data_IF_823297063796
#
_entry.id   IF_823297063796
#
_cell.length_a   1.000
_cell.length_b   1.000
_cell.length_c   1.000
_cell.angle_alpha   90.00
_cell.angle_beta   90.00
_cell.angle_gamma   90.00
#
_symmetry.space_group_name_H-M   'P 1'
#
loop_
_entity.id
_entity.type
_entity.pdbx_description
1 polymer ?
#
# COMPACT_ATOMS: atom_id res chain seq x y z
N UNK A 1 -41.12 -51.90 -34.66
CA UNK A 1 -41.04 -50.67 -34.22
C UNK A 1 -40.73 -50.84 -32.65
N UNK A 2 -39.07 -50.35 -32.64
CA UNK A 2 -38.89 -50.40 -30.56
C UNK A 2 -38.23 -49.28 -30.83
N UNK A 3 -38.40 -48.69 -29.21
CA UNK A 3 -37.96 -47.43 -29.20
C UNK A 3 -36.17 -47.77 -28.70
N UNK A 4 -35.88 -47.09 -29.39
CA UNK A 4 -33.96 -46.59 -29.03
C UNK A 4 -33.94 -45.57 -27.71
N UNK A 5 -33.98 -46.24 -26.33
CA UNK A 5 -33.48 -45.71 -25.08
C UNK A 5 -32.55 -44.34 -25.36
N UNK A 6 -32.19 -43.52 -25.40
CA UNK A 6 -30.91 -42.64 -25.15
C UNK A 6 -30.38 -42.69 -23.65
N UNK A 7 -29.81 -43.47 -23.36
CA UNK A 7 -29.09 -42.85 -22.03
C UNK A 7 -28.33 -41.91 -22.22
N UNK A 8 -28.22 -40.34 -21.86
CA UNK A 8 -27.01 -39.59 -21.69
C UNK A 8 -26.79 -39.86 -20.09
N UNK A 9 -25.61 -39.97 -20.02
CA UNK A 9 -24.48 -40.14 -19.02
C UNK A 9 -24.21 -38.69 -19.02
N UNK A 10 -24.62 -37.89 -18.27
CA UNK A 10 -23.37 -36.71 -17.32
C UNK A 10 -22.43 -37.03 -16.60
N UNK A 11 -21.61 -36.82 -17.38
CA UNK A 11 -20.20 -37.18 -16.73
C UNK A 11 -20.42 -35.74 -15.81
N UNK A 12 -20.46 -35.93 -14.49
CA UNK A 12 -19.97 -34.94 -13.57
C UNK A 12 -18.33 -35.19 -13.63
N UNK A 13 -17.76 -34.23 -13.35
CA UNK A 13 -16.15 -34.13 -13.40
C UNK A 13 -16.12 -34.84 -11.98
N UNK A 14 -15.28 -36.15 -12.04
CA UNK A 14 -14.87 -36.37 -11.23
C UNK A 14 -13.44 -36.28 -11.57
N UNK A 15 -13.27 -35.43 -11.22
CA UNK A 15 -11.76 -34.75 -11.26
C UNK A 15 -10.18 -35.51 -10.40
N UNK A 16 -10.07 -36.74 -10.80
CA UNK A 16 -9.07 -37.81 -10.68
C UNK A 16 -8.21 -36.88 -9.30
N UNK A 17 -8.79 -37.15 -7.98
CA UNK A 17 -8.11 -36.83 -6.73
C UNK A 17 -7.51 -38.36 -6.65
N UNK A 18 -6.29 -38.28 -7.47
CA UNK A 18 -4.94 -39.26 -7.42
C UNK A 18 -3.78 -38.46 -7.33
N UNK A 19 -3.36 -37.12 -6.20
CA UNK A 19 -2.86 -36.44 -5.80
C UNK A 19 -2.89 -35.64 -4.65
N UNK A 20 -2.40 -36.40 -3.35
CA UNK A 20 -2.99 -35.80 -2.31
C UNK A 20 -3.84 -35.12 -1.68
N UNK A 21 -4.83 -36.15 -1.39
CA UNK A 21 -5.92 -35.54 -0.29
C UNK A 21 -5.03 -35.69 1.24
N UNK A 22 -4.48 -34.09 1.45
CA UNK A 22 -4.21 -33.63 3.11
C UNK A 22 -6.01 -34.07 3.70
N UNK A 23 -5.94 -34.76 4.59
CA UNK A 23 -7.35 -35.33 5.14
C UNK A 23 -7.54 -33.42 6.07
N UNK A 24 -8.28 -33.02 5.06
CA UNK A 24 -9.40 -31.50 5.93
C UNK A 24 -9.91 -32.11 7.37
N UNK A 25 -9.69 -32.79 7.52
CA UNK A 25 -10.02 -33.53 9.29
C UNK A 25 -8.72 -33.41 10.18
N UNK A 26 -7.67 -33.09 9.57
CA UNK A 26 -6.71 -33.02 10.38
C UNK A 26 -6.09 -31.79 10.71
N UNK A 27 -6.90 -30.57 9.64
CA UNK A 27 -6.75 -29.51 10.18
C UNK A 27 -7.89 -28.75 10.62
N UNK A 28 -9.36 -29.71 11.16
CA UNK A 28 -10.20 -29.41 11.78
C UNK A 28 -9.67 -29.89 12.83
N UNK A 29 -8.95 -30.82 13.47
CA UNK A 29 -8.62 -30.92 15.05
C UNK A 29 -7.51 -29.75 15.19
N UNK A 30 -7.14 -28.82 14.34
CA UNK A 30 -6.34 -28.46 14.87
C UNK A 30 -7.36 -26.98 16.02
N UNK A 31 -6.74 -27.06 17.67
CA UNK A 31 -7.66 -26.43 18.44
C UNK A 31 -7.16 -24.99 18.17
N UNK A 32 -7.53 -24.23 17.41
CA UNK A 32 -8.18 -22.22 17.69
C UNK A 32 -9.04 -22.10 17.93
N UNK A 33 -8.59 -20.80 18.94
CA UNK A 33 -9.63 -19.97 19.19
C UNK A 33 -10.68 -19.12 18.47
N UNK A 34 -9.99 -18.62 17.41
CA UNK A 34 -10.41 -18.37 16.17
C UNK A 34 -11.20 -19.52 15.45
N UNK A 35 -11.47 -19.43 14.11
CA UNK A 35 -12.40 -20.05 13.13
C UNK A 35 -11.51 -20.71 11.74
N UNK A 36 -11.88 -21.66 11.50
CA UNK A 36 -11.15 -22.33 10.39
C UNK A 36 -12.74 -22.64 9.46
N UNK A 37 -12.48 -21.58 8.15
CA UNK A 37 -13.59 -21.73 7.03
C UNK A 37 -13.35 -22.43 5.71
N UNK A 38 -14.05 -23.72 5.68
CA UNK A 38 -13.99 -23.92 4.24
C UNK A 38 -15.09 -23.77 3.17
N UNK A 39 -15.75 -22.81 3.85
CA UNK A 39 -17.04 -22.22 2.98
C UNK A 39 -16.71 -21.49 1.75
N UNK A 40 -17.63 -21.90 0.40
CA UNK A 40 -16.70 -21.42 -1.13
C UNK A 40 -16.89 -20.30 -1.06
N UNK A 41 -17.61 -19.09 -0.24
CA UNK A 41 -17.41 -17.80 -0.47
C UNK A 41 -16.02 -17.37 0.26
N UNK A 42 -16.09 -17.74 1.59
CA UNK A 42 -14.63 -17.08 2.30
C UNK A 42 -13.06 -17.92 1.10
N UNK A 43 -13.36 -18.85 0.40
CA UNK A 43 -12.15 -19.46 -0.52
C UNK A 43 -12.53 -18.99 -1.80
N UNK A 44 -13.34 -18.13 -2.26
CA UNK A 44 -13.82 -17.50 -2.93
C UNK A 44 -12.50 -16.34 -3.02
N UNK A 45 -13.34 -15.74 -2.23
CA UNK A 45 -12.83 -14.33 -1.63
C UNK A 45 -11.01 -14.50 -1.23
N UNK A 46 -10.37 -15.77 -0.57
CA UNK A 46 -8.99 -15.53 -0.73
C UNK A 46 -8.39 -16.29 -2.11
N UNK A 47 -8.88 -16.41 -2.76
CA UNK A 47 -8.89 -17.00 -4.11
C UNK A 47 -8.13 -15.90 -4.98
N UNK A 48 -8.62 -14.64 -4.89
CA UNK A 48 -7.88 -13.70 -6.16
C UNK A 48 -7.42 -12.62 -5.22
N UNK A 49 -6.25 -11.32 -6.07
CA UNK A 49 -6.14 -10.31 -4.97
C UNK A 49 -6.39 -8.84 -5.83
N UNK A 50 -5.80 -8.23 -5.69
CA UNK A 50 -6.56 -6.71 -6.17
C UNK A 50 -5.63 -6.72 -8.20
N UNK A 51 -4.77 -7.32 -7.95
CA UNK A 51 -4.23 -7.67 -9.63
C UNK A 51 -5.47 -7.94 -10.23
N UNK A 52 -6.40 -9.58 -9.93
CA UNK A 52 -7.21 -10.35 -10.69
C UNK A 52 -6.26 -10.78 -12.05
N UNK A 53 -5.08 -11.08 -12.02
CA UNK A 53 -4.67 -11.49 -12.97
C UNK A 53 -4.31 -13.34 -12.88
N UNK A 54 -4.20 -13.60 -11.38
CA UNK A 54 -4.42 -15.00 -10.84
C UNK A 54 -5.47 -15.21 -10.11
N UNK A 55 -5.97 -16.54 -10.00
CA UNK A 55 -6.54 -17.19 -9.03
C UNK A 55 -5.97 -18.41 -8.84
N UNK A 56 -6.34 -18.79 -7.17
CA UNK A 56 -5.51 -19.94 -6.94
C UNK A 56 -6.26 -20.35 -5.44
N UNK A 57 -7.29 -21.67 -5.54
CA UNK A 57 -7.80 -21.84 -4.43
C UNK A 57 -7.20 -22.37 -3.24
N UNK A 58 -7.38 -22.03 -1.82
CA UNK A 58 -6.51 -22.20 -0.59
C UNK A 58 -7.65 -23.80 -0.58
N UNK A 59 -7.15 -24.65 0.11
CA UNK A 59 -7.65 -25.71 0.78
C UNK A 59 -8.75 -25.27 2.25
N UNK A 60 -7.90 -24.06 3.12
CA UNK A 60 -9.03 -23.58 3.91
C UNK A 60 -8.43 -22.27 4.22
N UNK A 61 -9.38 -21.67 4.87
CA UNK A 61 -9.47 -19.93 5.83
C UNK A 61 -9.10 -19.97 7.27
N UNK A 62 -8.19 -19.86 7.85
CA UNK A 62 -8.32 -19.56 9.12
C UNK A 62 -8.53 -17.95 9.46
N UNK A 63 -9.37 -17.60 10.08
CA UNK A 63 -9.48 -16.40 10.43
C UNK A 63 -9.01 -16.69 11.94
N UNK A 64 -7.85 -16.18 12.39
CA UNK A 64 -6.97 -15.88 13.83
C UNK A 64 -8.00 -14.73 14.79
N UNK A 65 -7.87 -15.61 16.24
CA UNK A 65 -8.60 -14.42 17.14
C UNK A 65 -7.28 -14.29 17.93
N UNK A 66 -5.97 -14.65 17.31
CA UNK A 66 -4.60 -14.16 18.11
C UNK A 66 -3.82 -14.66 17.27
N UNK A 67 -2.21 -14.27 18.11
CA UNK A 67 -1.26 -14.74 17.31
C UNK A 67 -1.07 -16.19 17.51
N UNK A 68 -1.43 -16.62 18.58
CA UNK A 68 -1.44 -18.05 19.04
C UNK A 68 -1.79 -18.94 17.93
N UNK A 69 -3.29 -18.84 17.56
CA UNK A 69 -3.99 -19.07 16.31
C UNK A 69 -3.15 -19.63 15.18
N UNK A 70 -2.27 -18.32 14.82
CA UNK A 70 -1.34 -18.47 13.72
C UNK A 70 -0.57 -19.59 13.80
N UNK A 71 0.26 -19.04 15.21
CA UNK A 71 1.52 -19.93 15.40
C UNK A 71 0.90 -21.82 15.64
N UNK A 72 -0.20 -22.01 16.19
CA UNK A 72 -0.66 -23.41 16.04
C UNK A 72 -0.64 -23.31 14.58
N UNK A 73 -1.05 -23.36 13.84
CA UNK A 73 -1.13 -23.22 12.09
C UNK A 73 -0.30 -23.40 11.57
N UNK A 74 1.23 -22.27 11.71
CA UNK A 74 2.23 -22.19 11.54
C UNK A 74 3.13 -24.01 11.70
N UNK A 75 2.79 -24.50 13.20
CA UNK A 75 3.58 -25.04 13.98
C UNK A 75 2.96 -26.79 13.13
N UNK A 76 1.65 -26.48 12.91
CA UNK A 76 0.69 -27.64 12.08
C UNK A 76 1.09 -28.18 10.97
N UNK A 77 1.73 -26.62 10.24
CA UNK A 77 2.11 -26.83 8.92
C UNK A 77 3.48 -27.25 9.08
N UNK A 78 4.23 -26.89 9.80
CA UNK A 78 5.92 -27.28 9.81
C UNK A 78 6.11 -28.53 9.97
N UNK A 79 5.77 -29.27 10.95
CA UNK A 79 5.27 -30.93 11.35
C UNK A 79 4.73 -31.41 10.43
N UNK A 80 4.02 -30.88 9.32
CA UNK A 80 3.02 -31.98 8.48
C UNK A 80 3.54 -32.50 7.44
N UNK A 81 3.74 -34.13 7.07
CA UNK A 81 4.33 -35.09 6.33
C UNK A 81 4.03 -34.81 4.83
N UNK A 82 2.89 -33.78 4.53
CA UNK A 82 2.37 -33.74 3.13
C UNK A 82 2.95 -32.46 2.99
N UNK A 83 4.18 -31.60 3.35
CA UNK A 83 4.11 -29.84 3.07
C UNK A 83 2.23 -29.47 2.66
N UNK A 84 2.67 -28.83 3.83
CA UNK A 84 1.33 -28.11 3.93
C UNK A 84 1.83 -26.32 3.63
N UNK A 85 1.19 -25.06 2.75
CA UNK A 85 1.66 -24.26 2.80
C UNK A 85 0.56 -23.11 3.62
N UNK A 86 1.39 -22.01 4.27
CA UNK A 86 0.55 -21.39 4.81
C UNK A 86 1.11 -19.56 4.15
N UNK A 87 -0.15 -19.06 4.24
CA UNK A 87 0.18 -18.04 3.26
C UNK A 87 -1.08 -16.84 4.16
N UNK A 88 -0.18 -15.43 4.91
CA UNK A 88 -0.83 -14.27 5.70
C UNK A 88 -1.58 -13.54 4.26
N UNK A 89 -2.81 -13.49 4.35
CA UNK A 89 -3.76 -12.48 3.83
C UNK A 89 -3.75 -11.17 4.27
N UNK A 90 -3.42 -10.25 4.15
CA UNK A 90 -3.37 -9.09 4.68
C UNK A 90 -5.02 -8.60 3.51
N UNK A 91 -4.77 -7.06 3.56
CA UNK A 91 -6.01 -7.07 2.50
C UNK A 91 -6.53 -6.79 1.02
N UNK A 92 -5.71 -8.19 0.83
CA UNK A 92 -6.01 -8.86 -0.90
C UNK A 92 -5.18 -8.10 -1.61
N UNK A 93 -4.59 -7.10 -1.70
CA UNK A 93 -3.95 -5.85 -2.73
C UNK A 93 -2.75 -6.30 -3.29
N UNK A 94 -2.23 -7.42 -3.25
CA UNK A 94 -1.63 -8.06 -4.01
C UNK A 94 -1.44 -8.19 -5.58
N UNK A 95 -0.65 -8.31 -6.44
CA UNK A 95 -1.18 -7.82 -7.94
C UNK A 95 -0.84 -9.37 -8.75
N UNK A 96 0.01 -9.94 -8.55
CA UNK A 96 0.61 -11.34 -8.92
C UNK A 96 0.56 -12.66 -7.69
N UNK A 97 -0.47 -12.62 -7.06
CA UNK A 97 -0.93 -13.79 -6.02
C UNK A 97 -0.08 -14.30 -4.93
N UNK A 98 0.68 -13.31 -4.45
CA UNK A 98 1.86 -13.24 -3.67
C UNK A 98 1.25 -13.71 -2.15
N UNK A 99 0.11 -12.99 -2.31
CA UNK A 99 -0.85 -13.75 -0.86
C UNK A 99 -2.14 -15.13 -0.96
N UNK A 100 -1.87 -15.62 -1.66
CA UNK A 100 -2.58 -16.69 -2.48
C UNK A 100 -1.77 -18.23 -2.47
N UNK A 101 -2.07 -19.28 -1.49
CA UNK A 101 -1.34 -20.84 -2.18
C UNK A 101 -2.80 -21.63 -2.47
N UNK A 102 -1.97 -22.36 -3.05
CA UNK A 102 -2.83 -23.52 -3.93
C UNK A 102 -2.74 -24.99 -3.25
N UNK A 103 -1.89 -25.38 -2.40
CA UNK A 103 -1.66 -26.21 -1.53
C UNK A 103 -1.90 -26.09 0.10
N UNK A 104 -2.74 -25.30 0.68
CA UNK A 104 -2.34 -24.64 1.98
C UNK A 104 -3.25 -23.75 2.77
N UNK A 105 -3.23 -23.23 3.47
CA UNK A 105 -4.22 -22.22 4.56
C UNK A 105 -4.22 -20.99 4.26
N UNK A 106 -5.12 -20.20 3.98
CA UNK A 106 -4.69 -18.98 3.71
C UNK A 106 -5.07 -18.39 5.53
N UNK A 107 -4.26 -17.45 5.88
CA UNK A 107 -4.67 -17.18 6.82
C UNK A 107 -5.03 -15.46 6.82
N UNK A 108 -6.39 -15.26 7.24
CA UNK A 108 -7.56 -13.84 6.93
C UNK A 108 -6.90 -12.84 8.43
N UNK A 109 -5.54 -12.18 7.82
CA UNK A 109 -5.33 -11.38 9.02
C UNK A 109 -5.86 -10.13 9.10
N UNK A 110 -6.73 -9.57 8.04
CA UNK A 110 -7.57 -8.11 8.09
C UNK A 110 -8.79 -8.86 8.50
N UNK A 111 -9.51 -7.58 8.88
CA UNK A 111 -11.17 -8.12 9.67
C UNK A 111 -11.85 -8.47 8.74
N UNK A 112 -12.63 -9.33 8.50
CA UNK A 112 -13.71 -9.45 7.30
C UNK A 112 -14.94 -9.08 7.74
N UNK A 113 -15.64 -8.22 7.11
CA UNK A 113 -17.20 -8.18 7.41
C UNK A 113 -17.35 -7.21 8.42
N UNK A 114 -16.22 -6.84 8.73
CA UNK A 114 -15.62 -5.54 10.40
C UNK A 114 -15.56 -6.12 11.89
N UNK A 115 -15.70 -7.44 11.64
CA UNK A 115 -15.94 -8.24 12.83
C UNK A 115 -14.26 -8.33 13.13
N UNK A 116 -13.84 -7.80 13.68
CA UNK A 116 -12.33 -7.55 14.61
C UNK A 116 -12.23 -8.99 16.05
N UNK A 117 -11.09 -10.03 15.85
CA UNK A 117 -11.31 -10.27 16.90
C UNK A 117 -10.08 -10.02 17.60
N UNK A 118 -9.09 -9.25 17.40
CA UNK A 118 -8.01 -8.73 18.02
C UNK A 118 -8.30 -7.76 19.00
N UNK A 119 -7.38 -7.04 20.11
CA UNK A 119 -7.75 -5.44 20.44
C UNK A 119 -7.66 -4.77 19.35
N UNK A 120 -8.02 -3.37 19.91
CA UNK A 120 -7.78 -1.85 18.99
C UNK A 120 -5.93 -1.65 19.14
N UNK A 121 -5.37 -0.64 18.35
CA UNK A 121 -4.06 -0.26 18.22
C UNK A 121 -4.22 -0.06 19.55
N UNK A 122 -2.84 0.09 20.14
CA UNK A 122 -2.51 0.69 21.49
C UNK A 122 -1.32 2.06 21.37
N UNK A 123 -2.02 2.97 21.93
CA UNK A 123 -0.76 4.06 21.62
C UNK A 123 -0.51 4.40 22.76
N UNK A 124 0.69 4.62 22.88
CA UNK A 124 2.15 5.35 23.69
C UNK A 124 2.10 6.53 23.80
N UNK A 125 1.20 7.72 24.32
CA UNK A 125 1.77 9.05 24.21
C UNK A 125 3.17 9.64 24.83
N UNK A 126 3.36 9.18 25.66
CA UNK A 126 4.93 9.56 26.34
C UNK A 126 6.12 8.92 25.94
N UNK A 127 5.73 7.79 25.04
CA UNK A 127 7.03 7.14 24.35
C UNK A 127 6.49 7.10 22.61
N UNK A 128 5.53 7.83 22.01
CA UNK A 128 5.35 8.14 21.12
C UNK A 128 5.42 6.94 19.84
N UNK A 129 4.52 5.66 20.49
CA UNK A 129 4.44 4.29 19.37
C UNK A 129 3.29 3.84 19.42
N UNK A 130 2.90 3.38 18.21
CA UNK A 130 1.60 2.64 18.62
C UNK A 130 1.88 1.03 18.47
N UNK A 131 1.25 -0.07 19.26
CA UNK A 131 1.56 -1.43 18.88
C UNK A 131 0.09 -1.66 17.89
N UNK A 132 0.29 -1.93 16.82
CA UNK A 132 -0.58 -2.43 15.77
C UNK A 132 -0.57 -3.74 15.24
N UNK A 133 -1.71 -5.06 15.66
CA UNK A 133 -1.87 -5.86 15.02
C UNK A 133 -1.27 -6.10 13.44
N UNK A 134 -1.01 -6.93 13.15
CA UNK A 134 0.03 -7.02 11.80
C UNK A 134 -1.47 -6.99 10.43
N UNK A 135 -2.36 -7.34 11.05
CA UNK A 135 -3.29 -7.15 9.87
C UNK A 135 -4.48 -6.38 9.67
N UNK A 136 -4.07 -5.16 11.01
CA UNK A 136 -4.55 -3.83 11.21
C UNK A 136 -4.63 -2.86 9.50
N UNK A 137 -5.62 -2.32 9.12
CA UNK A 137 -5.27 -1.63 8.48
C UNK A 137 -4.86 0.22 8.67
N UNK A 138 -4.06 0.47 7.77
CA UNK A 138 -3.28 2.15 8.44
C UNK A 138 -4.85 2.99 8.46
N UNK A 139 -5.51 3.18 7.72
CA UNK A 139 -6.60 4.00 8.20
C UNK A 139 -7.58 3.56 9.13
N UNK A 140 -7.33 2.50 10.16
CA UNK A 140 -7.86 2.65 11.43
C UNK A 140 -6.42 3.04 12.32
N UNK A 141 -5.02 2.51 11.96
CA UNK A 141 -4.09 2.90 12.84
C UNK A 141 -4.30 4.48 13.02
N UNK A 142 -4.08 5.13 11.78
CA UNK A 142 -4.10 6.58 11.86
C UNK A 142 -5.24 7.43 13.05
N UNK A 143 -6.45 6.75 12.34
CA UNK A 143 -7.82 7.19 13.26
C UNK A 143 -7.56 6.93 14.70
N UNK A 144 -7.30 5.72 15.31
CA UNK A 144 -6.78 5.44 16.48
C UNK A 144 -5.90 6.41 17.38
N UNK A 145 -4.40 6.86 16.24
CA UNK A 145 -3.34 7.53 16.69
C UNK A 145 -3.81 9.06 16.88
N UNK A 146 -4.97 9.84 15.85
CA UNK A 146 -5.66 11.07 15.84
C UNK A 146 -6.20 11.54 16.90
N UNK A 147 -6.54 10.70 17.44
CA UNK A 147 -7.33 10.58 19.19
C UNK A 147 -6.67 11.04 20.57
N UNK A 148 -5.59 10.28 19.83
CA UNK A 148 -3.70 11.16 21.17
C UNK A 148 -3.61 12.38 20.22
N UNK A 149 -3.58 12.90 19.43
CA UNK A 149 -3.01 13.93 18.55
C UNK A 149 -1.83 13.65 18.12
N UNK A 150 -1.45 11.79 18.00
CA UNK A 150 -0.07 11.87 17.18
C UNK A 150 -0.75 10.97 15.65
N UNK A 151 0.72 10.44 14.82
CA UNK A 151 0.48 10.43 13.76
C UNK A 151 1.62 9.37 13.40
N UNK A 152 1.54 8.61 12.79
CA UNK A 152 2.78 7.72 11.66
C UNK A 152 3.29 8.80 10.70
N UNK A 153 4.94 8.75 11.19
CA UNK A 153 5.24 9.72 9.98
C UNK A 153 5.81 9.45 9.16
N UNK A 154 5.72 7.55 8.55
CA UNK A 154 5.50 7.49 6.71
C UNK A 154 4.25 6.60 6.37
N UNK A 155 4.10 6.91 5.17
CA UNK A 155 2.65 6.41 5.13
C UNK A 155 2.77 5.46 3.48
N UNK A 156 1.99 5.01 2.81
CA UNK A 156 1.36 4.40 1.52
C UNK A 156 0.66 5.36 1.46
N UNK A 157 -0.09 5.89 -0.30
CA UNK A 157 -0.85 6.81 -0.84
C UNK A 157 -2.30 6.02 -0.72
N UNK A 158 -2.50 4.65 -0.57
CA UNK A 158 -3.33 3.76 -0.28
C UNK A 158 -3.64 3.44 1.09
N UNK A 159 -4.15 4.19 1.83
CA UNK A 159 -4.41 3.34 3.47
C UNK A 159 -5.01 2.26 4.00
N UNK A 160 -6.14 1.51 2.95
CA UNK A 160 -7.03 0.39 2.99
C UNK A 160 -5.71 -0.82 2.69
N UNK A 161 -5.01 -0.37 3.31
CA UNK A 161 -3.69 -1.98 3.37
C UNK A 161 -2.96 -2.32 4.84
N UNK A 162 -3.15 -3.88 4.89
CA UNK A 162 -2.47 -3.91 5.96
C UNK A 162 -1.54 -3.67 6.66
N UNK A 163 -0.70 -3.52 8.01
CA UNK A 163 0.00 -3.01 8.61
C UNK A 163 1.43 -4.07 8.15
N UNK A 164 1.59 -5.59 8.51
CA UNK A 164 2.15 -6.27 8.40
C UNK A 164 2.13 -6.39 6.83
N UNK A 165 1.41 -6.16 5.65
CA UNK A 165 1.49 -6.18 4.38
C UNK A 165 2.75 -5.48 3.43
N UNK A 166 2.48 -4.35 4.48
CA UNK A 166 3.38 -2.92 3.63
C UNK A 166 4.44 -3.32 4.67
N UNK A 167 4.25 -3.47 5.86
CA UNK A 167 6.04 -3.79 6.32
C UNK A 167 6.87 -5.29 5.24
N UNK A 168 6.08 -5.73 5.33
CA UNK A 168 6.77 -7.21 4.20
C UNK A 168 7.30 -6.78 2.31
N UNK A 169 6.74 -5.64 2.30
CA UNK A 169 7.49 -5.18 1.33
C UNK A 169 8.45 -3.96 1.52
N UNK A 170 7.62 -2.46 1.93
CA UNK A 170 8.73 -1.27 2.21
C UNK A 170 7.37 -0.36 2.94
N UNK A 171 6.32 0.21 2.03
CA UNK A 171 5.53 1.28 2.69
C UNK A 171 6.31 2.45 2.11
N UNK A 172 5.90 2.93 1.08
CA UNK A 172 6.28 4.16 0.40
C UNK A 172 5.10 5.21 0.11
N UNK A 173 5.65 6.18 0.65
CA UNK A 173 4.69 7.86 -0.47
C UNK A 173 5.47 8.96 -0.10
N UNK A 174 5.09 9.67 -0.61
CA UNK A 174 6.32 11.07 -0.77
C UNK A 174 6.41 11.56 0.93
N UNK A 175 6.53 10.83 1.81
CA UNK A 175 7.13 11.54 3.13
C UNK A 175 8.04 10.53 3.33
N UNK A 176 8.66 9.36 2.35
CA UNK A 176 10.12 8.68 2.36
C UNK A 176 11.22 8.99 2.43
N UNK A 177 11.37 10.28 1.35
CA UNK A 177 12.32 11.25 1.44
C UNK A 177 13.13 11.66 2.77
N UNK A 178 11.75 12.38 3.65
CA UNK A 178 12.18 12.70 5.04
C UNK A 178 12.58 11.75 6.38
N UNK A 179 11.52 10.67 6.52
CA UNK A 179 11.57 9.63 7.43
C UNK A 179 11.88 8.28 7.03
N UNK A 180 12.47 8.26 5.68
CA UNK A 180 12.59 6.78 5.32
C UNK A 180 10.89 6.30 4.82
N UNK A 181 11.15 4.73 4.13
CA UNK A 181 9.65 3.88 4.15
C UNK A 181 9.24 3.47 5.36
N UNK A 182 8.04 2.88 5.40
CA UNK A 182 7.48 2.52 6.60
C UNK A 182 8.41 1.52 7.45
N UNK A 183 9.08 0.54 6.89
CA UNK A 183 9.89 -0.61 7.51
C UNK A 183 10.93 0.23 8.06
N UNK A 184 11.56 1.39 8.17
CA UNK A 184 12.38 2.28 8.77
C UNK A 184 11.33 2.81 10.16
N UNK A 185 10.35 3.04 10.28
CA UNK A 185 9.85 3.49 11.50
C UNK A 185 9.35 2.58 12.17
N UNK A 186 9.57 1.42 12.41
CA UNK A 186 9.39 0.17 13.60
C UNK A 186 10.35 0.27 14.24
N UNK A 187 9.67 0.08 15.44
CA UNK A 187 11.31 -0.41 16.51
C UNK A 187 10.75 -1.56 16.86
N UNK A 188 9.65 -2.21 16.63
CA UNK A 188 9.87 -3.92 17.51
C UNK A 188 8.83 -4.55 16.67
N UNK A 189 9.05 -5.90 16.81
CA UNK A 189 7.92 -6.53 15.73
C UNK A 189 7.77 -7.89 16.31
N UNK A 190 6.01 -8.47 16.91
CA UNK A 190 5.91 -9.64 17.34
C UNK A 190 5.59 -10.66 15.80
N UNK A 191 6.49 -11.45 15.86
CA UNK A 191 6.60 -12.72 14.38
C UNK A 191 6.52 -14.19 14.92
N UNK A 192 5.26 -14.33 13.51
CA UNK A 192 4.98 -16.14 14.10
C UNK A 192 6.11 -16.37 13.02
N UNK A 193 7.17 -17.48 13.27
CA UNK A 193 8.65 -17.75 12.47
C UNK A 193 7.76 -18.93 11.38
N UNK A 194 8.19 -19.54 10.66
CA UNK A 194 8.09 -20.72 9.91
C UNK A 194 7.96 -21.51 10.83
N UNK A 195 8.86 -21.36 11.79
CA UNK A 195 8.34 -23.42 12.84
C UNK A 195 7.15 -22.92 13.47
N UNK A 196 6.53 -21.97 13.26
CA UNK A 196 5.37 -21.61 14.47
C UNK A 196 5.54 -20.92 15.89
N UNK A 197 6.73 -20.76 16.12
CA UNK A 197 7.18 -19.87 17.26
C UNK A 197 7.12 -18.27 17.22
N UNK A 198 6.47 -18.15 18.11
CA UNK A 198 6.14 -16.83 18.30
C UNK A 198 6.86 -15.79 19.36
N UNK A 199 7.96 -14.79 18.16
CA UNK A 199 9.27 -14.54 18.87
C UNK A 199 9.08 -12.72 18.59
N UNK A 200 9.20 -11.75 19.68
CA UNK A 200 9.65 -10.89 19.86
C UNK A 200 10.84 -10.19 19.60
N UNK A 201 11.22 -9.69 18.11
CA UNK A 201 12.06 -8.93 17.76
C UNK A 201 12.37 -7.36 17.51
N UNK A 202 13.56 -6.63 17.62
CA UNK A 202 13.77 -5.30 17.21
C UNK A 202 15.26 -5.13 16.74
N UNK A 203 15.88 -3.98 16.92
CA UNK A 203 17.40 -3.84 16.43
C UNK A 203 18.52 -4.36 17.70
N UNK A 204 18.03 -4.73 18.51
CA UNK A 204 18.99 -5.11 20.41
C UNK A 204 18.30 -6.65 20.10
N UNK A 205 16.79 -7.19 19.64
CA UNK A 205 16.60 -8.42 20.30
C UNK A 205 16.33 -9.32 18.85
N UNK A 206 16.96 -10.34 18.37
CA UNK A 206 16.51 -11.74 17.75
C UNK A 206 16.84 -10.48 16.62
N UNK A 207 17.53 -9.54 16.23
CA UNK A 207 17.98 -8.45 15.30
C UNK A 207 18.09 -8.83 13.69
N UNK A 208 18.34 -10.44 13.76
CA UNK A 208 18.28 -10.85 12.03
C UNK A 208 16.90 -11.34 12.00
N UNK A 209 16.34 -11.60 12.70
CA UNK A 209 15.03 -11.87 12.19
C UNK A 209 14.08 -10.51 11.84
N UNK A 210 14.40 -9.55 12.83
CA UNK A 210 13.72 -8.18 13.08
C UNK A 210 14.10 -7.71 11.13
N UNK A 211 15.27 -7.16 10.75
CA UNK A 211 16.02 -6.98 9.68
C UNK A 211 15.19 -8.12 8.47
N UNK A 212 15.11 -9.13 8.94
CA UNK A 212 14.56 -10.03 8.07
C UNK A 212 13.65 -9.73 7.81
N UNK A 213 12.43 -9.97 8.66
CA UNK A 213 10.84 -9.72 8.09
C UNK A 213 10.60 -8.09 7.32
N UNK A 214 11.16 -7.13 7.42
CA UNK A 214 10.74 -6.24 7.20
C UNK A 214 11.49 -6.00 5.81
N UNK A 215 10.58 -6.17 4.37
CA UNK A 215 10.46 -5.87 3.56
C UNK A 215 10.68 -7.81 2.97
N UNK A 216 10.72 -8.51 4.09
CA UNK A 216 10.97 -10.02 3.69
C UNK A 216 10.07 -10.83 2.44
N UNK A 217 9.02 -9.98 2.06
CA UNK A 217 8.10 -10.90 1.21
C UNK A 217 7.61 -11.88 2.39
N UNK A 218 7.22 -12.11 3.61
CA UNK A 218 6.58 -12.67 4.42
C UNK A 218 7.55 -14.35 4.68
N UNK A 219 8.67 -14.21 3.64
CA UNK A 219 8.93 -15.23 3.89
C UNK A 219 9.78 -16.26 5.02
N UNK A 220 9.77 -15.31 6.29
CA UNK A 220 10.84 -15.50 7.22
C UNK A 220 9.51 -15.90 8.79
N UNK A 221 8.41 -15.10 8.43
CA UNK A 221 7.67 -15.22 9.46
C UNK A 221 6.04 -14.51 9.16
N UNK A 222 5.46 -14.40 9.81
CA UNK A 222 3.83 -13.70 9.88
C UNK A 222 3.99 -12.39 10.80
N UNK A 223 4.16 -11.52 10.32
CA UNK A 223 4.20 -10.40 11.49
C UNK A 223 2.85 -9.84 12.01
N UNK A 224 2.47 -10.46 13.35
CA UNK A 224 1.36 -10.20 14.29
C UNK A 224 1.25 -9.19 15.04
N UNK A 225 2.12 -8.55 15.80
CA UNK A 225 2.12 -7.01 15.84
C UNK A 225 3.60 -6.10 15.38
N UNK A 226 3.45 -4.84 15.12
CA UNK A 226 4.49 -3.73 14.53
C UNK A 226 3.84 -3.20 15.87
N UNK A 227 5.52 -1.95 16.68
CA UNK A 227 5.27 -0.78 16.74
C UNK A 227 5.94 0.03 16.58
N UNK A 228 5.30 1.02 16.09
CA UNK A 228 5.47 1.96 15.08
C UNK A 228 5.66 3.11 16.14
N UNK A 229 6.84 4.02 15.16
CA UNK A 229 7.57 5.40 15.67
C UNK A 229 5.92 6.36 15.19
N UNK A 230 6.02 7.58 16.39
CA UNK A 230 4.86 8.25 16.17
C UNK A 230 5.59 9.90 16.14
N UNK A 231 4.92 10.79 15.47
CA UNK A 231 4.86 12.01 15.91
C UNK A 231 3.97 12.86 16.57
N UNK A 232 3.97 14.35 16.74
CA UNK A 232 2.46 15.28 16.89
C UNK A 232 2.01 15.07 15.50
N UNK A 233 0.72 14.98 15.58
CA UNK A 233 -0.17 15.10 14.02
C UNK A 233 -0.58 16.34 13.82
N UNK A 234 -0.15 16.94 12.60
CA UNK A 234 -0.58 18.07 11.94
C UNK A 234 -1.90 18.13 11.83
N UNK A 235 -2.89 19.34 11.76
CA UNK A 235 -4.28 19.21 11.97
C UNK A 235 -4.35 19.87 10.23
N UNK A 236 -3.18 20.23 9.47
CA UNK A 236 -4.22 21.17 7.77
C UNK A 236 -2.53 20.88 7.27
N UNK A 237 -2.95 20.24 6.25
CA UNK A 237 -1.98 20.59 4.42
C UNK A 237 -2.65 21.53 3.56
N UNK A 238 -1.16 22.15 3.61
CA UNK A 238 -1.19 22.82 2.38
C UNK A 238 -0.92 21.91 1.25
N UNK A 239 -1.68 21.68 0.57
CA UNK A 239 -1.30 20.75 -0.98
C UNK A 239 -1.57 21.63 -1.65
N UNK A 240 -0.39 21.19 -3.21
CA UNK A 240 -0.02 22.48 -4.22
C UNK A 240 0.41 20.92 -5.22
N UNK A 241 0.13 21.31 -6.30
CA UNK A 241 0.49 21.06 -7.75
C UNK A 241 0.97 22.41 -8.84
N UNK A 242 2.05 22.11 -9.18
CA UNK A 242 2.61 22.76 -10.32
C UNK A 242 2.90 21.88 -11.46
N UNK A 243 3.12 22.60 -12.37
CA UNK A 243 3.46 21.62 -13.89
C UNK A 243 5.09 21.87 -14.13
N UNK A 244 5.15 21.31 -15.56
CA UNK A 244 6.58 21.10 -16.08
C UNK A 244 6.64 20.71 -17.22
N UNK A 245 7.02 21.63 -18.36
CA UNK A 245 7.42 21.00 -20.05
C UNK A 245 8.31 20.17 -19.95
N UNK A 246 9.67 20.14 -19.03
CA UNK A 246 11.15 19.77 -19.15
C UNK A 246 11.25 18.88 -18.24
N UNK A 247 11.71 17.87 -18.77
CA UNK A 247 12.02 16.60 -17.56
C UNK A 247 13.46 16.68 -17.11
N UNK A 248 13.97 17.02 -17.15
CA UNK A 248 15.40 17.65 -16.56
C UNK A 248 15.23 18.78 -15.31
N UNK A 249 14.27 20.04 -15.90
CA UNK A 249 13.98 20.49 -14.34
C UNK A 249 12.89 20.01 -13.36
N UNK A 250 11.76 18.91 -14.06
CA UNK A 250 11.28 18.95 -12.83
C UNK A 250 12.10 17.81 -12.28
N UNK A 251 13.12 16.69 -12.63
CA UNK A 251 13.66 16.08 -11.82
C UNK A 251 14.38 16.74 -10.85
N UNK A 252 14.81 17.70 -11.31
CA UNK A 252 16.16 18.16 -10.91
C UNK A 252 15.34 19.34 -9.50
N UNK A 253 14.18 19.88 -9.26
CA UNK A 253 13.65 20.49 -8.60
C UNK A 253 13.06 19.41 -7.49
N UNK A 254 12.35 18.15 -8.21
CA UNK A 254 12.10 17.16 -6.90
C UNK A 254 13.55 16.70 -6.09
N UNK A 255 14.88 16.62 -7.03
CA UNK A 255 16.21 16.49 -6.26
C UNK A 255 16.18 17.07 -5.17
N UNK A 256 16.12 18.45 -5.26
CA UNK A 256 16.54 19.68 -4.60
C UNK A 256 15.57 19.24 -3.60
N UNK A 257 14.34 19.81 -3.66
CA UNK A 257 13.49 19.42 -2.25
C UNK A 257 13.86 18.31 -1.98
N UNK A 258 13.82 17.10 -1.89
CA UNK A 258 14.30 16.00 -1.39
C UNK A 258 15.44 16.14 -0.25
N UNK A 259 16.77 17.18 -0.86
CA UNK A 259 17.99 17.37 -0.58
C UNK A 259 17.62 18.45 1.40
N UNK A 260 16.49 18.58 0.95
CA UNK A 260 16.08 19.56 2.34
C UNK A 260 15.79 18.51 3.23
N UNK A 261 15.88 17.36 3.16
CA UNK A 261 15.31 16.61 4.20
C UNK A 261 15.49 16.68 5.72
N UNK A 262 16.80 17.43 5.95
CA UNK A 262 17.58 17.40 6.92
C UNK A 262 17.44 19.14 7.88
N UNK A 263 16.71 19.74 6.65
CA UNK A 263 16.26 21.53 7.14
C UNK A 263 15.25 21.45 8.30
N UNK A 264 14.90 22.74 8.80
CA UNK A 264 14.36 22.94 10.00
C UNK A 264 12.96 22.67 9.36
N UNK A 265 11.63 22.49 9.53
CA UNK A 265 10.31 22.28 9.28
C UNK A 265 9.84 23.72 8.28
N UNK A 266 10.07 24.72 8.58
CA UNK A 266 10.13 25.86 7.97
C UNK A 266 11.01 26.09 6.18
N UNK A 267 12.00 25.16 6.13
CA UNK A 267 12.76 25.47 4.69
C UNK A 267 12.58 23.81 4.39
N UNK A 268 11.25 23.41 4.18
CA UNK A 268 10.93 22.16 3.56
C UNK A 268 9.47 21.97 3.47
N UNK A 269 9.35 20.91 2.77
CA UNK A 269 7.87 20.43 2.26
C UNK A 269 8.10 19.26 2.91
N UNK A 270 6.87 18.95 3.46
CA UNK A 270 6.50 17.40 4.31
C UNK A 270 6.19 15.85 3.32
N UNK A 271 5.72 16.25 2.22
CA UNK A 271 5.58 15.81 0.95
C UNK A 271 6.45 16.49 -0.54
N UNK A 272 6.93 15.23 -0.92
CA UNK A 272 7.25 15.57 -2.43
C UNK A 272 6.48 13.92 -3.02
N UNK A 273 6.02 14.24 -4.27
CA UNK A 273 5.82 12.94 -4.95
C UNK A 273 5.89 13.97 -6.57
N UNK A 274 5.19 13.02 -7.54
CA UNK A 274 5.13 13.69 -8.92
C UNK A 274 4.44 12.38 -9.78
N UNK A 275 3.95 13.30 -10.85
CA UNK A 275 3.10 12.12 -11.72
C UNK A 275 3.74 12.60 -13.04
N UNK A 276 3.71 11.55 -14.33
CA UNK A 276 3.49 12.16 -15.65
C UNK A 276 2.22 12.22 -16.48
N UNK A 277 2.17 13.01 -17.09
CA UNK A 277 0.53 13.13 -18.06
C UNK A 277 0.95 13.03 -18.96
N UNK A 278 0.71 11.98 -19.45
CA UNK A 278 0.89 11.76 -21.45
C UNK A 278 -0.55 11.93 -22.12
N UNK A 279 -1.52 12.38 -21.67
CA UNK A 279 -2.94 12.09 -22.00
C UNK A 279 -3.88 13.29 -21.58
N UNK A 280 -4.38 14.23 -21.76
CA UNK A 280 -5.33 15.30 -21.18
C UNK A 280 -6.52 14.53 -19.91
N UNK A 281 -6.57 13.35 -20.60
CA UNK A 281 -7.84 12.76 -19.75
C UNK A 281 -8.00 12.58 -18.09
N UNK A 282 -6.43 12.21 -18.24
CA UNK A 282 -5.44 11.71 -16.84
C UNK A 282 -5.82 12.89 -15.64
N UNK A 283 -5.44 14.24 -16.07
CA UNK A 283 -6.31 15.59 -16.05
C UNK A 283 -7.00 15.86 -15.12
N UNK A 284 -8.12 15.36 -15.66
CA UNK A 284 -9.77 15.46 -15.10
C UNK A 284 -9.95 14.35 -14.82
N UNK A 285 -9.96 12.84 -14.83
CA UNK A 285 -10.82 11.81 -14.13
C UNK A 285 -9.71 11.52 -12.58
N UNK A 286 -8.64 11.27 -13.00
CA UNK A 286 -7.96 10.20 -12.02
C UNK A 286 -7.76 10.33 -10.63
N UNK A 287 -7.07 11.78 -10.31
CA UNK A 287 -6.96 12.05 -8.87
C UNK A 287 -7.42 13.75 -8.30
N UNK A 288 -7.74 14.17 -9.25
CA UNK A 288 -8.30 15.77 -8.93
C UNK A 288 -9.73 16.57 -8.79
N UNK A 289 -10.20 16.36 -7.52
CA UNK A 289 -10.83 17.66 -7.41
C UNK A 289 -10.38 18.57 -7.67
N UNK A 290 -8.82 18.69 -8.08
CA UNK A 290 -7.87 20.05 -7.53
C UNK A 290 -7.97 20.74 -8.89
N UNK A 291 -7.76 20.36 -9.97
CA UNK A 291 -8.48 20.83 -11.64
C UNK A 291 -10.04 20.60 -11.62
N UNK A 292 -10.68 22.01 -11.52
CA UNK A 292 -11.83 21.69 -11.36
C UNK A 292 -12.65 21.39 -12.65
N UNK A 293 -13.39 21.20 -13.34
CA UNK A 293 -13.94 21.13 -14.47
C UNK A 293 -14.08 22.95 -14.70
N UNK A 294 -14.25 23.62 -14.06
CA UNK A 294 -14.41 24.91 -13.79
C UNK A 294 -13.05 25.95 -14.12
N UNK A 295 -12.17 24.90 -14.41
CA UNK A 295 -10.97 25.58 -15.02
C UNK A 295 -9.79 24.37 -15.13
N UNK A 296 -10.11 23.79 -16.75
CA UNK A 296 -9.16 22.65 -17.26
C UNK A 296 -8.07 23.00 -17.51
N UNK A 297 -6.68 22.34 -17.09
CA UNK A 297 -5.33 22.37 -17.18
C UNK A 297 -5.30 21.95 -18.87
N UNK A 298 -5.39 22.65 -20.07
CA UNK A 298 -5.22 22.56 -21.34
C UNK A 298 -3.70 22.13 -21.61
N UNK A 299 -2.98 20.51 -21.78
CA UNK A 299 -2.10 20.50 -22.16
C UNK A 299 -1.38 21.25 -23.43
N UNK A 300 -2.34 21.78 -24.40
CA UNK A 300 -2.22 22.84 -25.37
C UNK A 300 -1.63 23.87 -24.78
N UNK A 301 -1.76 24.62 -23.81
CA UNK A 301 -1.56 25.96 -23.71
C UNK A 301 -0.32 25.77 -23.24
N UNK A 302 0.74 25.03 -23.15
CA UNK A 302 1.67 25.06 -22.19
C UNK A 302 3.25 24.42 -23.32
N UNK A 303 2.47 24.46 -24.52
CA UNK A 303 4.44 24.35 -25.45
C UNK A 303 4.99 23.55 -24.75
N UNK A 304 4.61 22.07 -25.50
CA UNK A 304 5.12 20.74 -25.06
C UNK A 304 6.17 20.25 -25.99
N UNK A 305 7.14 19.91 -25.78
CA UNK A 305 8.24 19.39 -26.82
C UNK A 305 7.92 17.85 -26.46
N UNK A 306 7.21 17.10 -27.15
CA UNK A 306 6.91 15.74 -26.86
C UNK A 306 5.83 15.27 -26.10
N UNK A 307 4.64 16.57 -26.10
CA UNK A 307 3.44 15.78 -25.64
C UNK A 307 3.13 15.50 -24.63
N UNK A 308 4.37 15.73 -23.21
CA UNK A 308 4.65 15.30 -22.22
C UNK A 308 4.46 16.40 -21.20
N UNK A 309 3.52 16.20 -20.29
CA UNK A 309 3.90 16.91 -18.91
C UNK A 309 4.49 16.06 -17.82
N UNK A 310 4.91 17.05 -16.90
CA UNK A 310 5.08 16.79 -15.18
C UNK A 310 4.53 17.32 -14.56
N UNK A 311 3.84 16.47 -13.54
CA UNK A 311 2.99 17.57 -12.42
C UNK A 311 4.01 17.18 -10.80
N UNK A 312 4.16 18.41 -10.02
CA UNK A 312 5.30 18.11 -8.96
C UNK A 312 4.14 18.52 -7.80
N UNK A 313 3.58 17.45 -7.08
CA UNK A 313 3.26 17.42 -5.79
C UNK A 313 3.75 17.83 -4.43
N UNK A 314 3.39 18.30 -4.20
CA UNK A 314 4.12 18.94 -2.57
C UNK A 314 2.92 19.12 -1.85
N UNK A 315 3.81 18.82 -0.67
CA UNK A 315 2.67 19.39 0.60
C UNK A 315 3.34 20.28 2.01
N UNK A 316 2.77 20.92 2.58
CA UNK A 316 3.18 21.43 4.02
C UNK A 316 2.28 21.27 4.75
N UNK A 317 2.46 20.26 6.01
CA UNK A 317 1.77 20.33 7.36
C UNK A 317 1.94 21.19 8.53
N UNK A 318 1.44 21.52 8.44
CA UNK A 318 0.81 22.89 9.80
C UNK A 318 -0.22 22.60 11.20
N UNK A 319 0.16 23.26 11.90
CA UNK A 319 -0.74 23.76 13.07
C UNK A 319 -1.54 24.46 13.04
N UNK A 320 -2.94 24.69 13.55
CA UNK A 320 -3.51 26.20 13.72
C UNK A 320 -2.76 27.22 13.97
N UNK A 321 -2.14 26.98 15.10
CA UNK A 321 -1.20 27.97 15.72
C UNK A 321 0.08 28.72 14.89
N UNK A 322 0.18 27.85 13.66
CA UNK A 322 1.33 28.38 12.52
C UNK A 322 0.70 28.46 11.41
N UNK A 323 -0.53 28.91 11.15
CA UNK A 323 -1.27 28.93 9.94
C UNK A 323 -0.48 30.93 9.41
N UNK A 324 -0.50 31.72 10.18
CA UNK A 324 0.09 32.86 9.91
C UNK A 324 0.83 32.85 9.29
N UNK A 325 2.04 31.69 9.05
CA UNK A 325 3.42 31.64 8.40
C UNK A 325 3.45 31.14 7.19
N UNK A 326 2.68 30.23 7.49
CA UNK A 326 2.66 29.36 6.17
C UNK A 326 2.59 29.61 5.08
N UNK A 327 1.58 30.97 4.40
CA UNK A 327 2.20 31.68 3.01
C UNK A 327 3.54 32.05 2.41
N UNK A 328 3.63 32.64 4.00
CA UNK A 328 5.39 33.04 3.62
C UNK A 328 6.35 31.76 3.11
N UNK A 329 5.89 30.67 4.35
CA UNK A 329 7.21 29.39 4.13
C UNK A 329 6.62 28.80 2.84
N UNK A 330 5.66 28.94 2.16
CA UNK A 330 5.21 27.81 0.72
C UNK A 330 6.15 29.06 -0.24
N UNK A 331 5.66 30.31 -0.18
CA UNK A 331 6.16 31.17 -1.27
C UNK A 331 7.79 31.32 -1.11
N UNK A 332 8.39 31.48 -0.04
CA UNK A 332 10.03 31.34 -0.24
C UNK A 332 10.18 29.68 -0.56
N UNK A 333 9.99 28.73 -0.46
CA UNK A 333 10.32 27.28 -1.20
C UNK A 333 9.57 27.38 -2.85
N UNK A 334 8.81 27.98 -2.82
CA UNK A 334 8.44 27.88 -4.42
C UNK A 334 9.04 28.95 -5.37
N UNK A 335 9.49 29.89 -4.56
CA UNK A 335 10.28 31.00 -5.55
C UNK A 335 11.59 30.16 -5.57
N UNK A 336 12.02 29.27 -5.31
CA UNK A 336 13.42 28.42 -5.54
C UNK A 336 13.26 27.04 -6.75
N UNK A 337 12.18 27.25 -7.50
CA UNK A 337 11.82 26.00 -8.15
C UNK A 337 11.26 26.96 -9.80
N UNK A 338 11.39 26.01 -10.75
CA UNK A 338 11.89 26.37 -12.21
C UNK A 338 10.34 25.94 -12.87
N UNK A 339 9.33 25.45 -12.06
CA UNK A 339 8.01 25.04 -13.22
C UNK A 339 7.18 26.76 -13.58
N UNK A 340 5.99 25.98 -13.85
CA UNK A 340 5.46 27.15 -14.96
C UNK A 340 4.76 28.01 -14.07
N UNK A 341 4.78 29.22 -14.09
CA UNK A 341 4.55 30.33 -13.26
C UNK A 341 2.57 30.07 -12.98
N UNK A 342 2.17 30.52 -14.28
CA UNK A 342 1.12 30.29 -14.49
C UNK A 342 0.16 28.64 -14.01
N UNK A 343 0.83 27.55 -13.22
CA UNK A 343 0.84 26.33 -12.70
C UNK A 343 0.62 25.85 -11.43
N UNK A 344 0.44 26.96 -10.98
CA UNK A 344 0.14 26.70 -9.21
C UNK A 344 -1.62 26.68 -8.62
N UNK A 345 -1.08 25.29 -8.38
CA UNK A 345 -2.94 24.87 -7.89
C UNK A 345 -2.77 24.24 -6.69
N UNK A 346 -3.39 25.02 -5.79
CA UNK A 346 -3.26 24.97 -4.56
C UNK A 346 -4.77 24.34 -4.15
N UNK A 347 -4.80 24.05 -2.26
CA UNK A 347 -5.72 23.97 -1.53
C UNK A 347 -5.91 23.45 -0.15
N UNK A 348 -6.38 24.12 0.80
CA UNK A 348 -5.89 23.38 2.37
C UNK A 348 -6.91 22.46 2.85
N UNK A 349 -6.83 21.74 3.39
CA UNK A 349 -7.39 20.62 3.59
C UNK A 349 -6.83 20.20 5.00
N UNK A 350 -8.03 19.04 5.82
CA UNK A 350 -7.41 18.23 7.32
C UNK A 350 -6.71 17.33 6.89
N UNK A 351 -5.64 17.32 7.51
CA UNK A 351 -4.72 16.24 7.21
C UNK A 351 -5.01 15.03 7.18
N UNK A 352 -5.99 14.11 7.78
CA UNK A 352 -6.78 12.91 7.71
C UNK A 352 -7.37 12.72 6.29
N UNK A 353 -7.86 14.21 5.50
CA UNK A 353 -8.19 14.11 4.32
C UNK A 353 -7.06 13.81 3.14
N UNK A 354 -5.98 14.43 3.32
CA UNK A 354 -4.96 14.09 2.61
C UNK A 354 -4.97 13.26 2.49
N UNK A 355 -4.22 12.38 3.60
CA UNK A 355 -3.63 11.10 3.36
C UNK A 355 -5.05 10.15 3.41
N UNK A 356 -6.11 9.82 3.23
CA UNK A 356 -6.78 9.01 2.94
C UNK A 356 -7.84 9.56 1.65
N UNK A 357 -6.98 10.14 0.69
CA UNK A 357 -7.34 11.33 -0.50
C UNK A 357 -7.61 9.57 -1.45
N UNK A 358 -6.95 8.75 -1.57
CA UNK A 358 -7.04 7.60 -2.53
C UNK A 358 -8.15 6.71 -2.28
N UNK A 359 -8.76 6.50 -1.47
CA UNK A 359 -10.58 6.28 -0.42
C UNK A 359 -11.57 7.06 -1.84
N UNK A 360 -11.29 7.97 -1.94
CA UNK A 360 -12.13 9.39 -2.44
C UNK A 360 -12.51 8.62 -3.67
N UNK A 361 -10.75 8.62 -4.49
CA UNK A 361 -10.68 7.94 -5.65
C UNK A 361 -11.52 6.33 -6.06
N UNK A 362 -11.11 5.66 -5.45
CA UNK A 362 -11.68 4.35 -5.00
C UNK A 362 -13.21 3.98 -4.85
N UNK A 363 -13.87 4.65 -3.99
CA UNK A 363 -15.17 5.49 -4.07
C UNK A 363 -15.75 5.24 -5.21
N UNK A 364 -15.33 6.77 -5.80
CA UNK A 364 -15.33 7.52 -7.59
C UNK A 364 -15.41 5.62 -8.50
N UNK A 365 -14.38 4.95 -8.47
CA UNK A 365 -14.16 4.29 -9.29
C UNK A 365 -15.03 3.11 -9.38
N UNK A 366 -15.20 2.68 -8.05
CA UNK A 366 -15.96 1.47 -7.60
C UNK A 366 -17.27 2.17 -8.24
N UNK A 367 -18.26 2.75 -7.96
CA UNK A 367 -19.57 3.27 -9.02
C UNK A 367 -19.39 3.10 -10.22
N UNK A 368 -18.26 2.99 -10.59
CA UNK A 368 -18.13 3.30 -12.13
C UNK A 368 -18.11 1.83 -12.69
N UNK A 369 -17.75 0.76 -11.54
CA UNK A 369 -17.51 -0.73 -11.76
C UNK A 369 -16.10 -0.69 -12.81
N UNK A 370 -15.04 -0.17 -12.42
CA UNK A 370 -13.95 0.43 -12.71
C UNK A 370 -12.74 0.44 -11.82
N UNK A 371 -13.12 -0.58 -10.61
CA UNK A 371 -11.96 -0.62 -9.26
C UNK A 371 -12.32 -2.09 -9.24
N UNK A 372 -12.96 -2.94 -9.66
CA UNK A 372 -12.81 -4.20 -9.23
C UNK A 372 -12.55 -4.69 -10.63
N UNK A 373 -10.86 -4.63 -11.58
CA UNK A 373 -10.67 -5.27 -12.42
C UNK A 373 -9.45 -5.30 -12.85
N UNK A 374 -8.89 -5.95 -13.98
CA UNK A 374 -7.31 -6.28 -13.59
C UNK A 374 -6.64 -5.08 -13.86
N UNK A 375 -5.63 -5.15 -12.84
CA UNK A 375 -4.29 -4.38 -12.43
C UNK A 375 -2.79 -4.78 -13.00
N UNK A 376 -2.28 -4.77 -14.00
CA UNK A 376 -1.46 -4.65 -14.44
C UNK A 376 0.06 -3.88 -14.49
N UNK A 377 -0.14 -3.68 -12.73
CA UNK A 377 0.62 -2.47 -12.42
C UNK A 377 2.48 -2.93 -12.51
N UNK A 378 3.19 -2.20 -13.08
CA UNK A 378 4.24 -2.00 -12.57
C UNK A 378 5.23 -0.85 -12.04
N UNK A 379 5.60 -1.41 -10.84
CA UNK A 379 6.33 -0.42 -10.06
C UNK A 379 8.05 -0.96 -9.56
N UNK A 380 8.08 0.05 -10.00
CA UNK A 380 9.84 -0.13 -10.03
C UNK A 380 10.77 1.31 -9.39
N UNK A 381 11.87 0.43 -8.95
CA UNK A 381 12.81 1.56 -8.62
C UNK A 381 14.13 1.60 -9.66
N UNK A 382 14.14 3.07 -10.19
CA UNK A 382 15.52 3.14 -10.96
C UNK A 382 16.07 4.32 -10.66
N UNK A 383 17.19 4.11 -11.13
CA UNK A 383 18.50 4.63 -10.52
C UNK A 383 18.65 5.88 -10.89
N UNK A 384 18.81 6.89 -10.03
CA UNK A 384 18.86 8.94 -10.59
C UNK A 384 19.60 8.67 -12.40
N UNK A 385 20.51 7.82 -12.22
CA UNK A 385 21.61 8.18 -13.21
C UNK A 385 20.99 7.60 -14.82
N UNK A 386 19.96 6.65 -14.59
CA UNK A 386 19.26 6.52 -15.62
C UNK A 386 17.87 7.12 -15.92
N UNK A 387 17.39 8.00 -14.86
CA UNK A 387 15.82 8.12 -14.83
C UNK A 387 15.95 9.40 -16.28
N UNK A 388 16.21 9.80 -16.88
CA UNK A 388 16.28 10.78 -17.90
C UNK A 388 16.33 9.53 -19.35
N UNK A 389 16.70 8.56 -19.20
CA UNK A 389 17.01 7.59 -20.11
C UNK A 389 15.37 6.83 -20.47
N UNK A 390 14.65 6.61 -18.84
CA UNK A 390 13.58 5.95 -18.63
C UNK A 390 13.07 6.89 -19.39
N UNK A 391 12.68 8.12 -19.03
CA UNK A 391 11.73 9.22 -19.66
C UNK A 391 12.02 9.03 -21.17
N UNK A 392 12.68 9.14 -21.71
CA UNK A 392 13.48 9.48 -23.69
C UNK A 392 12.37 7.88 -23.99
N UNK A 393 12.77 6.83 -22.93
CA UNK A 393 12.04 5.32 -23.65
C UNK A 393 11.34 4.95 -23.04
N UNK A 394 10.36 5.04 -22.30
CA UNK A 394 9.07 4.98 -21.55
C UNK A 394 8.40 5.87 -21.82
N UNK A 395 8.26 7.32 -20.64
CA UNK A 395 6.93 7.86 -21.12
C UNK A 395 6.65 8.80 -22.51
N UNK A 396 8.25 8.90 -23.27
CA UNK A 396 7.92 9.84 -24.32
C UNK A 396 7.89 8.81 -25.64
N UNK A 397 8.32 7.19 -25.32
CA UNK A 397 8.30 6.15 -26.25
C UNK A 397 7.32 5.02 -25.75
N UNK A 398 7.78 4.38 -25.21
CA UNK A 398 6.74 2.91 -25.33
C UNK A 398 5.08 3.61 -25.26
N UNK A 399 4.65 4.31 -23.95
CA UNK A 399 3.46 4.70 -23.40
C UNK A 399 2.37 5.60 -24.29
N UNK A 400 3.42 6.01 -25.17
CA UNK A 400 2.71 7.37 -26.51
C UNK A 400 1.16 7.84 -25.28
N UNK A 401 -0.05 8.26 -26.51
CA UNK A 401 -0.98 8.47 -25.33
C UNK A 401 -1.99 7.83 -24.77
N UNK A 402 -1.33 6.51 -24.36
CA UNK A 402 -2.55 5.45 -24.05
C UNK A 402 -2.24 5.21 -22.65
N UNK A 403 -2.54 5.87 -21.89
CA UNK A 403 -2.44 4.94 -20.15
C UNK A 403 -4.36 5.41 -19.73
N UNK A 404 -4.71 4.46 -18.73
CA UNK A 404 -5.81 4.16 -17.89
C UNK A 404 -5.63 4.48 -16.95
N UNK A 405 -4.71 4.97 -16.11
CA UNK A 405 -3.87 5.38 -15.22
C UNK A 405 -2.88 6.06 -14.50
N UNK A 406 -2.58 6.07 -13.19
CA UNK A 406 -0.92 7.03 -12.72
C UNK A 406 0.07 6.39 -13.62
N UNK A 407 0.83 7.40 -13.78
CA UNK A 407 2.58 6.97 -13.89
C UNK A 407 2.98 8.29 -12.78
N UNK A 408 3.63 7.77 -11.56
CA UNK A 408 3.93 8.24 -10.31
C UNK A 408 5.61 8.01 -11.04
N UNK A 409 6.05 9.26 -10.54
CA UNK A 409 7.75 9.50 -10.53
C UNK A 409 8.08 10.17 -9.64
N UNK A 410 8.87 9.63 -8.93
CA UNK A 410 9.51 10.74 -7.47
C UNK A 410 10.66 9.61 -6.89
N UNK A 411 11.63 11.04 -6.70
CA UNK A 411 13.32 10.40 -6.58
C UNK A 411 13.06 10.12 -4.43
N UNK A 412 13.79 9.40 -4.42
CA UNK A 412 14.10 9.19 -2.47
C UNK A 412 15.41 9.15 -2.37
N UNK A 413 15.77 9.14 -0.84
CA UNK A 413 16.93 9.43 -0.35
C UNK A 413 16.97 7.69 0.40
N UNK A 414 18.60 7.37 -0.47
CA UNK A 414 18.79 5.90 0.13
C UNK A 414 18.97 5.61 1.40
N UNK A 415 19.75 6.81 2.03
CA UNK A 415 20.59 6.20 3.74
C UNK A 415 19.41 6.37 4.38
N UNK A 416 17.81 6.21 3.97
CA UNK A 416 16.73 6.99 4.89
C UNK A 416 15.77 6.43 5.73
#
# INVERSE_FOLDING_TARGET
>A
MAPKLLLTFVIYRLISTVGLTLDTTDLLRLEVDGHLSVDPSDVETASVDFGMMNRVEPLAILHPSSAEDVARLVGAAYVSAHGLSVSARGHGHSINGQAQTSSGVVIEMSASKGVRQWGLPRVSEQSRYVDAWGGELWIDVLKTTLEHGLAPKSWTDYLYLSVGGTLSNAGISGQAFNHGPQISNVYELDVVTGKGELLTCSEEQNSELFHAVLGGLGQFGIITRARIGLEPAPQRVRWIRVLYSNFSTFTKDQEYLISLHGQPPNQKFDYVEGFVIVDEGLINNWRSSFFSPRNPVKISSFGTNGGVLYCLEITKNYHESTADTIDQDVEALLKRLDFIPSSVFTTDLPYVDFLDRVHKAELKLRSKGLWDVPHPWLNLFVPRSRIADFDEGVFKGILGNKTSGPILIYPMNKNK
#
